data_IF_512795494396
#
_entry.id   IF_512795494396
#
_cell.length_a   1.000
_cell.length_b   1.000
_cell.length_c   1.000
_cell.angle_alpha   90.00
_cell.angle_beta   90.00
_cell.angle_gamma   90.00
#
_symmetry.space_group_name_H-M   'P 1'
#
loop_
_entity.id
_entity.type
_entity.pdbx_description
1 polymer ?
#
# COMPACT_ATOMS: atom_id res chain seq x y z
N UNK A 1 22.52 0.17 -3.45
CA UNK A 1 21.33 1.56 -2.28
C UNK A 1 20.08 1.25 -2.44
N UNK A 2 19.29 1.30 -1.39
CA UNK A 2 17.73 0.81 -1.39
C UNK A 2 17.27 2.11 -2.10
N UNK A 3 16.60 2.13 -3.53
CA UNK A 3 15.79 2.85 -4.17
C UNK A 3 14.64 3.31 -2.78
N UNK A 4 14.57 3.80 -2.27
CA UNK A 4 13.03 4.46 -1.55
C UNK A 4 11.89 4.61 -2.47
N UNK A 5 11.76 3.45 -2.80
CA UNK A 5 10.47 3.74 -4.13
C UNK A 5 8.81 3.86 -3.44
N UNK A 6 8.59 5.31 -3.27
CA UNK A 6 7.46 5.90 -2.94
C UNK A 6 7.05 5.80 -3.49
N UNK A 7 5.82 5.28 -3.62
CA UNK A 7 4.56 5.00 -4.58
C UNK A 7 3.39 5.73 -4.40
N UNK A 8 2.46 6.21 -5.19
CA UNK A 8 1.39 7.16 -5.20
C UNK A 8 0.45 6.14 -4.78
N UNK A 9 -0.64 6.50 -4.68
CA UNK A 9 -2.37 5.90 -4.02
C UNK A 9 -2.58 5.63 -5.60
N UNK A 10 -2.32 6.24 -7.17
CA UNK A 10 -2.28 5.22 -8.05
C UNK A 10 -1.81 4.42 -7.97
N UNK A 11 -0.43 3.82 -8.09
CA UNK A 11 0.51 2.88 -7.76
C UNK A 11 0.58 2.08 -7.08
N UNK A 12 -0.01 2.28 -6.00
CA UNK A 12 -0.73 1.57 -4.79
C UNK A 12 -1.50 0.89 -5.73
N UNK A 13 -2.71 1.24 -5.57
CA UNK A 13 -3.94 0.79 -6.19
C UNK A 13 -3.88 -0.20 -7.74
N UNK A 14 -3.29 0.04 -8.03
CA UNK A 14 -2.93 -0.45 -9.22
C UNK A 14 -1.84 -1.62 -9.09
N UNK A 15 -1.29 -1.51 -8.01
CA UNK A 15 -0.04 -2.65 -7.90
C UNK A 15 -1.05 -3.76 -6.96
N UNK A 16 -1.45 -3.58 -5.98
CA UNK A 16 -2.89 -4.20 -5.36
C UNK A 16 -4.13 -4.51 -5.96
N UNK A 17 -4.32 -4.27 -6.77
CA UNK A 17 -5.10 -4.69 -8.26
C UNK A 17 -6.78 -3.97 -7.39
N UNK A 18 -6.55 -2.93 -6.41
CA UNK A 18 -7.98 -2.71 -5.76
C UNK A 18 -8.58 -1.09 -6.30
N UNK A 19 -9.38 -0.73 -6.04
CA UNK A 19 -9.97 0.34 -6.41
C UNK A 19 -9.33 1.42 -5.38
N UNK A 20 -9.37 2.94 -5.24
CA UNK A 20 -8.48 3.84 -4.50
C UNK A 20 -8.85 3.85 -3.60
N UNK A 21 -10.38 4.02 -3.85
CA UNK A 21 -11.50 4.25 -3.02
C UNK A 21 -10.96 3.33 -1.58
N UNK A 22 -10.98 1.40 -1.62
CA UNK A 22 -10.85 0.77 -0.79
C UNK A 22 -9.44 0.71 -0.36
N UNK A 23 -8.05 1.67 -1.35
CA UNK A 23 -7.20 1.91 -0.63
C UNK A 23 -7.12 2.91 0.36
N UNK A 24 -8.01 4.00 0.17
CA UNK A 24 -8.45 4.76 1.29
C UNK A 24 -9.05 4.39 2.31
N UNK A 25 -10.30 3.51 2.08
CA UNK A 25 -10.44 3.06 3.31
C UNK A 25 -9.48 2.28 4.19
N UNK A 26 -8.86 1.66 3.25
CA UNK A 26 -7.36 0.75 3.60
C UNK A 26 -6.48 0.70 4.94
N UNK A 27 -6.43 2.79 4.34
CA UNK A 27 -5.75 3.64 5.31
C UNK A 27 -5.97 4.09 6.68
N UNK A 28 -7.22 4.74 6.07
CA UNK A 28 -7.62 5.49 7.20
C UNK A 28 -8.26 4.35 8.39
N UNK A 29 -8.26 2.62 7.99
CA UNK A 29 -8.56 1.67 9.08
C UNK A 29 -7.28 1.38 9.66
N UNK A 30 -6.27 2.01 8.92
CA UNK A 30 -4.73 1.37 9.80
C UNK A 30 -4.13 0.30 9.05
N UNK A 31 -4.94 -0.54 7.88
CA UNK A 31 -4.68 -1.63 7.82
C UNK A 31 -3.55 -1.65 6.56
N UNK A 32 -3.05 -0.62 5.95
CA UNK A 32 -2.18 -0.44 5.12
C UNK A 32 -1.33 0.19 5.86
N UNK A 33 0.28 0.33 6.11
CA UNK A 33 0.69 1.32 6.62
C UNK A 33 0.85 2.57 5.35
N UNK A 34 0.95 3.71 5.59
CA UNK A 34 1.47 5.04 4.69
C UNK A 34 2.31 6.18 5.00
N UNK A 35 3.27 6.44 4.34
CA UNK A 35 4.13 7.01 4.33
C UNK A 35 3.25 8.55 4.11
N UNK A 36 3.36 9.66 5.31
CA UNK A 36 2.13 11.19 5.22
C UNK A 36 3.55 11.64 4.81
N UNK A 37 3.78 12.50 3.63
CA UNK A 37 4.91 13.56 3.02
C UNK A 37 4.12 14.67 2.99
N UNK A 38 3.64 15.47 4.13
CA UNK A 38 3.08 16.68 3.90
C UNK A 38 1.06 16.38 3.78
N UNK A 39 1.08 16.95 2.39
CA UNK A 39 -0.51 16.53 2.61
C UNK A 39 -0.65 15.10 1.18
N UNK A 40 0.09 14.82 0.93
CA UNK A 40 0.43 13.91 0.56
C UNK A 40 0.91 12.30 1.09
N UNK A 41 0.10 11.37 0.38
CA UNK A 41 0.28 10.13 1.18
C UNK A 41 0.67 9.47 0.00
N UNK A 42 2.12 8.48 0.44
CA UNK A 42 3.04 7.90 -0.03
C UNK A 42 3.02 5.97 0.36
N UNK A 43 3.09 4.99 -0.27
CA UNK A 43 3.38 3.85 -0.40
C UNK A 43 4.82 3.69 -0.34
N UNK A 44 5.48 2.69 0.74
CA UNK A 44 6.72 2.15 0.40
C UNK A 44 6.55 0.26 0.06
N UNK A 45 7.17 0.29 -1.20
CA UNK A 45 6.80 -0.97 -2.30
C UNK A 45 7.17 -1.97 -1.09
N UNK A 46 8.09 -2.21 -0.52
CA UNK A 46 8.16 -2.72 0.77
C UNK A 46 7.00 -3.27 1.91
N UNK A 47 6.68 -1.97 2.22
CA UNK A 47 5.50 -2.35 3.12
C UNK A 47 4.13 -2.78 2.43
N UNK A 48 3.95 -2.85 1.06
CA UNK A 48 3.03 -3.15 0.09
C UNK A 48 3.46 -4.80 0.00
N UNK A 49 4.49 -4.88 -0.22
CA UNK A 49 4.98 -6.34 -0.33
C UNK A 49 4.34 -7.26 0.53
N UNK A 50 5.01 -6.81 1.91
CA UNK A 50 4.99 -7.34 3.37
C UNK A 50 3.32 -7.33 3.67
N UNK A 51 2.79 -6.73 3.26
CA UNK A 51 1.32 -6.39 3.14
C UNK A 51 0.70 -7.75 2.74
N UNK A 52 0.68 -7.71 1.38
CA UNK A 52 0.38 -8.50 0.48
C UNK A 52 0.86 -10.73 0.92
N UNK A 53 1.79 -10.30 1.35
CA UNK A 53 2.73 -12.07 1.83
C UNK A 53 1.57 -12.13 3.40
N UNK A 54 1.64 -11.23 3.93
CA UNK A 54 0.46 -11.18 5.53
C UNK A 54 -0.94 -11.72 5.21
N UNK A 55 -1.37 -10.73 4.11
CA UNK A 55 -2.88 -11.48 3.87
C UNK A 55 -2.84 -12.44 2.15
N UNK A 56 -1.78 -12.96 2.32
CA UNK A 56 -1.65 -14.16 1.57
C UNK A 56 -2.32 -15.35 1.89
N UNK A 57 -3.84 -15.90 2.24
CA UNK A 57 -3.94 -16.78 2.15
C UNK A 57 -4.04 -17.88 1.67
N UNK A 58 -3.12 -19.19 1.72
CA UNK A 58 -3.23 -20.28 1.23
C UNK A 58 -4.71 -21.00 0.69
N UNK A 59 -5.24 -20.96 -0.59
CA UNK A 59 -6.57 -21.57 -0.90
C UNK A 59 -6.13 -23.18 -0.36
N UNK A 60 -7.11 -23.36 0.45
CA UNK A 60 -7.55 -24.96 1.29
C UNK A 60 -7.78 -25.75 0.10
#
# INVERSE_FOLDING_TARGET
MPELKLLGMDEASSLLGIKKSTLYDMVMRRVIPVVKIGKLNRFKLSDLEVFIDRNRQEAV
#
